data_IF_074204865719
#
_entry.id   IF_074204865719
#
_cell.length_a   1.000
_cell.length_b   1.000
_cell.length_c   1.000
_cell.angle_alpha   90.00
_cell.angle_beta   90.00
_cell.angle_gamma   90.00
#
_symmetry.space_group_name_H-M   'P 1'
#
loop_
_entity.id
_entity.type
_entity.pdbx_description
1 polymer ?
#
# COMPACT_ATOMS: atom_id res chain seq x y z
N UNK A 1 5.69 52.85 8.17
CA UNK A 1 5.38 51.66 8.37
C UNK A 1 6.27 50.93 7.16
N UNK A 2 7.05 50.29 7.22
CA UNK A 2 8.09 49.72 5.99
C UNK A 2 7.57 48.20 5.48
N UNK A 3 7.22 48.36 3.77
CA UNK A 3 6.91 47.18 3.98
C UNK A 3 8.50 46.33 3.38
N UNK A 4 8.69 45.28 3.91
CA UNK A 4 10.13 44.48 3.48
C UNK A 4 9.78 43.92 2.35
N UNK A 5 10.48 43.63 1.65
CA UNK A 5 10.07 43.11 0.19
C UNK A 5 10.99 41.78 0.21
N UNK A 6 9.67 40.42 0.23
CA UNK A 6 10.26 38.78 0.38
C UNK A 6 10.96 39.07 -1.12
N UNK A 7 11.96 38.63 -0.85
CA UNK A 7 12.89 37.96 -2.33
C UNK A 7 12.78 36.28 -2.51
N UNK A 8 11.88 35.98 -3.57
CA UNK A 8 11.63 34.89 -4.37
C UNK A 8 12.69 34.16 -4.52
N UNK A 9 13.32 33.26 -3.80
CA UNK A 9 14.20 32.61 -4.56
C UNK A 9 13.94 32.07 -5.51
N UNK A 10 14.22 32.09 -6.98
CA UNK A 10 13.62 31.24 -7.92
C UNK A 10 15.06 30.14 -8.11
N UNK A 11 14.85 28.86 -7.35
CA UNK A 11 15.52 27.50 -7.93
C UNK A 11 15.17 27.22 -9.15
N UNK A 12 16.11 27.55 -9.82
CA UNK A 12 15.82 26.55 -11.44
C UNK A 12 16.90 25.23 -11.73
N UNK A 13 15.75 24.53 -11.72
CA UNK A 13 15.70 22.93 -12.01
C UNK A 13 16.83 23.19 -12.96
N UNK A 14 18.08 23.37 -12.82
CA UNK A 14 19.52 22.46 -13.67
C UNK A 14 20.03 21.61 -13.54
N UNK A 15 19.02 20.42 -13.72
CA UNK A 15 19.83 18.95 -14.57
C UNK A 15 18.73 18.82 -15.23
N UNK A 16 18.57 18.74 -16.21
CA UNK A 16 17.39 17.93 -17.09
C UNK A 16 18.48 16.15 -17.47
N UNK A 17 18.20 15.22 -17.02
CA UNK A 17 18.47 13.98 -17.06
C UNK A 17 18.52 13.94 -18.51
N UNK A 18 19.75 12.87 -18.82
CA UNK A 18 20.24 12.23 -19.59
C UNK A 18 18.86 11.84 -20.82
N UNK A 19 18.15 12.00 -21.69
CA UNK A 19 16.88 11.86 -22.53
C UNK A 19 17.03 10.37 -22.29
N UNK A 20 17.94 9.98 -22.40
CA UNK A 20 18.81 8.02 -23.09
C UNK A 20 18.54 7.32 -21.68
N UNK A 21 17.98 7.54 -20.77
CA UNK A 21 18.05 6.69 -19.66
C UNK A 21 16.45 6.23 -19.68
N UNK A 22 16.86 4.69 -19.79
CA UNK A 22 15.66 3.83 -19.99
C UNK A 22 14.70 4.13 -18.61
N UNK A 23 13.38 4.18 -17.82
CA UNK A 23 12.76 4.56 -16.90
C UNK A 23 12.71 3.27 -16.15
N UNK A 24 13.17 3.29 -14.79
CA UNK A 24 13.31 2.31 -13.71
C UNK A 24 12.00 1.49 -14.08
N UNK A 25 12.14 0.00 -13.76
CA UNK A 25 10.67 -1.31 -13.83
C UNK A 25 9.66 -0.92 -13.08
N UNK A 26 9.59 -0.15 -12.13
CA UNK A 26 8.35 0.56 -11.35
C UNK A 26 7.90 1.72 -11.19
N UNK A 27 8.71 2.48 -12.58
CA UNK A 27 8.24 3.92 -12.94
C UNK A 27 6.16 4.25 -12.87
N UNK A 28 5.55 3.29 -12.98
CA UNK A 28 4.54 3.32 -13.06
C UNK A 28 3.94 3.05 -11.27
N UNK A 29 4.75 3.07 -10.50
CA UNK A 29 4.43 3.39 -9.32
C UNK A 29 4.99 4.22 -8.80
N UNK A 30 5.49 5.06 -9.04
CA UNK A 30 6.02 6.37 -8.41
C UNK A 30 4.82 7.40 -8.62
N UNK A 31 4.66 8.50 -7.52
CA UNK A 31 4.08 9.77 -7.36
C UNK A 31 4.30 10.51 -8.52
N UNK A 32 3.72 11.28 -8.70
CA UNK A 32 3.53 12.69 -9.70
C UNK A 32 4.54 13.85 -9.00
N UNK A 33 4.34 13.65 -7.87
CA UNK A 33 5.67 14.40 -6.75
C UNK A 33 6.15 12.92 -5.65
N UNK A 34 6.88 13.68 -5.66
CA UNK A 34 8.63 12.76 -4.82
C UNK A 34 7.45 11.96 -3.59
N UNK A 35 7.54 11.21 -3.03
CA UNK A 35 7.57 10.89 -1.62
C UNK A 35 8.25 11.53 -0.75
N UNK A 36 7.63 12.50 0.62
CA UNK A 36 8.75 12.88 1.06
C UNK A 36 9.80 12.13 1.95
N UNK A 37 11.11 12.27 2.31
CA UNK A 37 11.80 11.14 2.86
C UNK A 37 11.19 10.76 4.42
N UNK A 38 10.45 11.38 5.13
CA UNK A 38 10.10 11.12 6.37
C UNK A 38 8.79 9.94 5.92
N UNK A 39 8.08 10.19 5.25
CA UNK A 39 6.91 9.03 4.69
C UNK A 39 7.45 8.08 3.89
N UNK A 40 8.78 7.90 3.73
CA UNK A 40 9.64 6.87 3.14
C UNK A 40 9.87 5.47 4.82
N UNK A 41 10.00 4.33 4.00
CA UNK A 41 10.12 3.76 4.93
C UNK A 41 11.71 3.68 5.39
N UNK A 42 12.22 3.67 6.14
CA UNK A 42 13.81 3.86 6.92
C UNK A 42 14.12 2.49 7.92
N UNK A 43 13.23 1.60 8.14
CA UNK A 43 13.28 0.44 8.44
C UNK A 43 14.66 -0.75 8.47
N UNK A 44 15.78 -0.82 8.92
CA UNK A 44 16.84 -1.62 8.81
C UNK A 44 16.27 -3.08 8.46
N UNK A 45 17.15 -3.88 7.47
CA UNK A 45 16.70 -5.02 7.18
C UNK A 45 15.83 -5.28 5.90
N UNK A 46 15.25 -6.43 5.63
CA UNK A 46 14.10 -6.79 4.64
C UNK A 46 12.88 -7.00 5.26
N UNK A 47 12.36 -5.80 5.80
CA UNK A 47 11.09 -5.83 6.73
C UNK A 47 9.73 -7.06 6.01
N UNK A 48 9.00 -7.27 6.59
CA UNK A 48 7.65 -7.69 6.05
C UNK A 48 7.09 -6.39 5.34
N UNK A 49 6.28 -6.80 4.57
CA UNK A 49 6.02 -5.80 3.03
C UNK A 49 4.51 -6.20 3.41
N UNK A 50 3.52 -5.24 3.03
CA UNK A 50 1.86 -5.50 2.84
C UNK A 50 1.49 -4.80 1.59
N UNK A 51 0.63 -5.74 0.54
CA UNK A 51 0.08 -4.70 -0.28
C UNK A 51 -1.49 -4.23 0.75
N UNK A 52 -1.34 -2.74 0.31
CA UNK A 52 -2.70 -1.97 0.33
C UNK A 52 -2.87 -0.48 -0.44
N UNK A 53 -3.96 -0.16 -0.06
CA UNK A 53 -4.19 1.18 -0.53
C UNK A 53 -3.83 2.04 -0.31
N UNK A 54 -3.67 3.41 -0.18
CA UNK A 54 -3.61 4.75 0.39
C UNK A 54 -3.59 6.10 -0.35
N UNK A 55 -3.26 6.97 -0.64
CA UNK A 55 -3.40 8.19 -1.56
C UNK A 55 -2.57 8.08 -2.08
N UNK A 56 -1.70 7.25 -2.17
CA UNK A 56 -0.23 7.30 -2.89
C UNK A 56 -0.11 6.29 -4.17
N UNK A 57 0.53 6.55 -5.10
CA UNK A 57 0.67 5.73 -6.36
C UNK A 57 1.46 4.18 -5.80
N UNK A 58 2.06 4.41 -4.85
CA UNK A 58 3.10 3.02 -4.38
C UNK A 58 1.94 2.19 -3.42
N UNK A 59 1.43 1.13 -3.31
CA UNK A 59 1.40 0.05 -2.59
C UNK A 59 1.47 -0.53 -1.81
N UNK A 60 2.72 -0.69 -1.84
CA UNK A 60 3.67 -0.93 -0.90
C UNK A 60 4.23 -0.95 0.40
N UNK A 61 3.33 -0.78 1.44
CA UNK A 61 4.09 -0.79 3.04
C UNK A 61 4.81 -1.52 3.53
N UNK A 62 6.13 -1.33 4.37
CA UNK A 62 6.36 -1.71 5.93
C UNK A 62 5.03 -2.45 7.14
N UNK A 63 5.41 -3.28 7.01
CA UNK A 63 4.52 -3.75 7.78
C UNK A 63 5.24 -3.47 9.57
N UNK A 64 6.18 -3.03 9.40
CA UNK A 64 6.78 -2.36 10.33
C UNK A 64 6.67 -1.24 11.52
N UNK A 65 7.06 -0.06 10.11
CA UNK A 65 6.74 1.35 10.33
C UNK A 65 5.17 1.93 9.45
N UNK A 66 4.76 0.93 8.51
CA UNK A 66 3.11 1.67 8.19
C UNK A 66 3.66 2.55 7.11
N UNK A 67 5.39 2.81 6.81
CA UNK A 67 5.50 3.82 5.69
C UNK A 67 5.12 3.36 4.16
N UNK A 68 5.65 4.03 3.34
CA UNK A 68 5.51 3.63 1.51
C UNK A 68 7.06 2.66 1.91
N UNK A 69 7.43 1.29 1.32
CA UNK A 69 8.49 0.81 0.75
C UNK A 69 9.32 1.53 -0.14
N UNK A 70 10.24 1.82 0.15
CA UNK A 70 11.05 2.31 -1.52
C UNK A 70 11.47 1.64 -2.48
N UNK A 71 10.49 1.91 -3.69
CA UNK A 71 10.44 0.54 -4.62
C UNK A 71 12.23 0.35 -5.46
N UNK A 72 13.03 1.17 -5.31
CA UNK A 72 14.58 0.98 -5.38
C UNK A 72 14.99 0.11 -4.78
N UNK A 73 14.59 -0.48 -3.39
CA UNK A 73 15.00 -1.44 -2.62
C UNK A 73 14.27 -2.99 -2.43
N UNK A 74 13.34 -2.78 -3.36
CA UNK A 74 13.01 -4.36 -3.82
C UNK A 74 13.08 -4.44 -5.14
N UNK A 75 14.10 -5.91 -4.89
CA UNK A 75 14.23 -6.79 -6.58
C UNK A 75 13.20 -7.72 -7.15
N UNK A 76 12.37 -7.04 -8.06
CA UNK A 76 11.39 -7.39 -8.33
C UNK A 76 11.42 -7.58 -10.05
N UNK A 77 10.76 -7.95 -11.20
CA UNK A 77 10.53 -7.91 -12.48
C UNK A 77 9.90 -6.96 -12.76
N UNK A 78 9.84 -6.52 -14.16
CA UNK A 78 9.21 -5.33 -14.39
C UNK A 78 7.72 -6.12 -14.69
N UNK A 79 7.04 -6.78 -15.20
CA UNK A 79 6.53 -7.81 -15.52
C UNK A 79 5.54 -8.10 -14.07
N UNK A 80 5.72 -8.02 -12.93
CA UNK A 80 5.38 -8.22 -11.36
C UNK A 80 5.12 -6.65 -10.89
N UNK A 81 6.03 -5.83 -10.74
CA UNK A 81 5.41 -4.37 -10.81
C UNK A 81 4.42 -4.08 -11.74
N UNK A 82 4.50 -4.06 -12.55
CA UNK A 82 3.25 -3.97 -13.84
C UNK A 82 1.57 -4.69 -13.25
N UNK A 83 2.01 -5.71 -12.69
CA UNK A 83 0.85 -6.61 -12.54
C UNK A 83 0.06 -5.95 -10.81
N UNK A 84 1.12 -5.75 -10.27
CA UNK A 84 0.79 -4.49 -8.61
C UNK A 84 0.30 -3.35 -9.30
N UNK A 85 0.55 -2.27 -10.25
CA UNK A 85 0.25 -1.31 -10.37
C UNK A 85 -0.89 -1.56 -11.44
N UNK A 86 -1.75 -2.91 -11.80
CA UNK A 86 -2.95 -2.54 -12.61
C UNK A 86 -4.26 -3.34 -11.49
N UNK A 87 -3.17 -3.87 -10.52
CA UNK A 87 -3.97 -4.41 -9.59
C UNK A 87 -4.92 -3.14 -8.77
N UNK A 88 -3.65 -2.49 -8.59
CA UNK A 88 -3.61 -1.03 -7.70
C UNK A 88 -4.27 -0.15 -8.53
N UNK A 89 -4.91 0.25 -9.74
CA UNK A 89 -5.78 0.85 -10.00
C UNK A 89 -6.68 0.87 -9.85
N UNK A 90 -7.30 -0.72 -10.01
CA UNK A 90 -8.77 -1.29 -9.84
C UNK A 90 -9.01 -1.50 -8.48
N UNK A 91 -7.84 -1.38 -7.56
CA UNK A 91 -8.69 -2.11 -5.75
C UNK A 91 -9.20 -0.19 -5.76
N UNK A 92 -7.74 0.93 -6.18
CA UNK A 92 -7.97 2.23 -5.99
C UNK A 92 -9.02 3.06 -6.25
N UNK A 93 -9.51 2.54 -7.45
CA UNK A 93 -10.90 2.69 -8.31
C UNK A 93 -12.18 2.60 -7.28
N UNK A 94 -12.04 1.19 -6.68
CA UNK A 94 -13.26 0.72 -5.99
C UNK A 94 -13.13 1.47 -4.51
N UNK A 95 -11.64 1.66 -3.63
CA UNK A 95 -11.30 2.21 -2.73
C UNK A 95 -11.78 3.87 -2.91
N UNK A 96 -12.03 4.91 -4.22
CA UNK A 96 -12.49 5.89 -4.32
C UNK A 96 -14.20 6.31 -4.28
N UNK A 97 -14.43 5.26 -4.87
CA UNK A 97 -15.98 4.75 -4.94
C UNK A 97 -16.75 4.98 -3.22
N UNK A 98 -16.21 3.96 -2.60
CA UNK A 98 -16.36 4.08 -1.16
C UNK A 98 -16.02 5.28 -0.33
N UNK A 99 -15.16 6.01 -1.36
CA UNK A 99 -14.43 7.15 -0.41
C UNK A 99 -15.85 8.29 -0.54
N UNK A 100 -15.79 8.52 -1.83
CA UNK A 100 -16.41 9.89 -1.71
C UNK A 100 -17.78 9.77 -3.12
N UNK A 101 -18.38 8.30 -3.52
CA UNK A 101 -19.34 8.49 -3.89
C UNK A 101 -20.85 8.56 -3.59
N UNK A 102 -20.77 8.62 -2.52
CA UNK A 102 -22.27 8.25 -1.67
C UNK A 102 -23.32 7.30 -2.18
N UNK A 103 -23.64 7.16 -3.30
CA UNK A 103 -24.51 6.08 -3.97
C UNK A 103 -23.91 5.25 -4.32
N UNK A 104 -22.44 4.87 -4.74
CA UNK A 104 -21.80 3.38 -4.89
C UNK A 104 -21.08 3.11 -3.41
N UNK A 105 -21.22 3.49 -2.36
CA UNK A 105 -20.43 3.50 -1.07
C UNK A 105 -20.87 2.19 -0.61
N UNK A 106 -22.35 2.19 -0.51
CA UNK A 106 -22.71 0.47 0.23
C UNK A 106 -21.97 -0.65 -1.21
N UNK A 107 -22.09 -0.83 -2.22
CA UNK A 107 -21.70 -1.59 -3.32
C UNK A 107 -20.01 -1.74 -3.16
N UNK A 108 -18.96 -0.29 -2.86
CA UNK A 108 -18.05 -0.44 -2.80
C UNK A 108 -17.01 -1.23 -1.57
N UNK A 109 -17.85 -0.76 -0.78
CA UNK A 109 -17.77 -1.61 1.00
C UNK A 109 -17.83 -3.06 1.00
N UNK A 110 -19.04 -3.37 0.25
CA UNK A 110 -19.26 -5.21 -0.19
C UNK A 110 -17.93 -5.64 -0.80
N UNK A 111 -17.19 -4.87 -2.16
CA UNK A 111 -16.37 -5.38 -2.36
C UNK A 111 -15.07 -5.03 -1.96
N UNK A 112 -15.01 -4.04 -1.21
CA UNK A 112 -13.26 -4.01 -0.61
C UNK A 112 -13.70 -5.37 0.92
N UNK A 113 -14.48 -5.17 1.69
CA UNK A 113 -14.34 -6.04 2.80
C UNK A 113 -14.88 -7.89 2.25
N UNK A 114 -15.02 -7.90 1.11
CA UNK A 114 -15.33 -9.37 0.67
C UNK A 114 -13.77 -10.13 0.00
N UNK A 115 -13.11 -10.55 0.79
CA UNK A 115 -11.94 -11.20 0.02
C UNK A 115 -12.41 -12.32 -1.34
N UNK A 116 -13.18 -12.34 -1.20
CA UNK A 116 -13.64 -13.40 -2.84
C UNK A 116 -14.22 -12.31 -4.21
N UNK A 117 -13.81 -10.68 -3.92
CA UNK A 117 -13.92 -10.11 -4.87
C UNK A 117 -13.00 -9.94 -5.91
N UNK A 118 -13.69 -9.57 -7.13
CA UNK A 118 -12.71 -9.59 -8.12
C UNK A 118 -11.32 -8.54 -7.76
N UNK A 119 -11.22 -7.47 -7.12
CA UNK A 119 -9.98 -6.22 -6.66
C UNK A 119 -9.49 -7.31 -5.39
N UNK A 120 -10.14 -7.69 -4.90
CA UNK A 120 -9.29 -8.68 -3.65
C UNK A 120 -8.36 -10.00 -4.10
N UNK A 121 -9.08 -10.72 -5.03
CA UNK A 121 -8.62 -11.92 -5.55
C UNK A 121 -7.45 -11.48 -6.01
N UNK A 122 -7.01 -10.41 -7.72
CA UNK A 122 -6.34 -10.04 -7.96
C UNK A 122 -4.99 -9.52 -7.34
N UNK A 123 -5.44 -9.21 -6.19
CA UNK A 123 -4.40 -8.58 -4.96
C UNK A 123 -3.27 -10.08 -4.57
N UNK A 124 -4.71 -10.44 -4.25
CA UNK A 124 -4.14 -12.03 -3.15
C UNK A 124 -3.01 -12.81 -4.30
N UNK A 125 -3.63 -12.94 -5.52
CA UNK A 125 -3.09 -13.85 -6.55
C UNK A 125 -1.68 -13.05 -6.85
N UNK A 126 -1.37 -12.38 -6.23
CA UNK A 126 0.09 -11.91 -6.48
C UNK A 126 1.11 -11.99 -5.30
N UNK A 127 0.15 -12.41 -4.13
CA UNK A 127 1.34 -12.96 -2.84
C UNK A 127 2.40 -14.24 -3.32
N UNK A 128 1.80 -15.36 -3.87
CA UNK A 128 2.69 -16.50 -4.29
C UNK A 128 3.80 -15.81 -4.68
N UNK A 129 3.93 -15.33 -5.77
CA UNK A 129 4.69 -14.42 -7.03
C UNK A 129 5.59 -13.19 -5.87
N UNK A 130 5.27 -12.52 -5.07
CA UNK A 130 6.14 -11.71 -4.07
C UNK A 130 6.30 -12.14 -3.34
N UNK A 131 6.08 -13.73 -2.82
CA UNK A 131 6.42 -14.05 -1.48
C UNK A 131 7.79 -14.52 -1.74
N UNK A 132 8.35 -15.28 -3.37
CA UNK A 132 9.44 -15.26 -3.51
C UNK A 132 10.91 -14.41 -3.25
N UNK A 133 10.43 -13.38 -3.20
CA UNK A 133 11.19 -12.20 -3.34
C UNK A 133 11.39 -11.62 -1.74
N UNK A 134 10.78 -12.13 -0.82
CA UNK A 134 10.39 -11.52 0.70
C UNK A 134 8.77 -11.89 1.35
N UNK A 135 9.09 -11.42 2.87
CA UNK A 135 7.65 -11.32 3.22
C UNK A 135 6.58 -10.77 2.65
N UNK A 136 5.70 -11.18 2.17
CA UNK A 136 4.60 -9.98 1.59
C UNK A 136 2.75 -10.30 1.89
N UNK A 137 2.56 -9.38 2.59
CA UNK A 137 0.98 -9.77 3.07
C UNK A 137 0.21 -8.93 2.29
N UNK A 138 -1.35 -8.90 2.02
CA UNK A 138 -2.51 -8.50 2.01
C UNK A 138 -3.16 -7.54 2.89
N UNK A 139 -3.50 -6.35 3.14
CA UNK A 139 -3.95 -5.71 3.73
C UNK A 139 -5.82 -5.49 3.16
N UNK A 140 -6.51 -6.29 4.09
CA UNK A 140 -7.48 -6.76 3.73
C UNK A 140 -8.69 -5.49 4.28
N UNK A 141 -8.77 -4.92 3.75
CA UNK A 141 -10.40 -3.70 4.29
C UNK A 141 -11.03 -3.60 5.42
N UNK A 142 -11.01 -2.89 6.26
CA UNK A 142 -12.04 -3.36 7.62
C UNK A 142 -12.52 -1.56 7.70
N UNK A 143 -13.86 -1.81 8.33
CA UNK A 143 -13.98 -0.03 8.66
C UNK A 143 -13.79 -0.10 10.20
N UNK A 144 -12.78 0.24 10.77
CA UNK A 144 -12.53 -0.30 11.90
C UNK A 144 -12.83 0.66 12.66
N UNK A 145 -13.18 1.75 12.09
CA UNK A 145 -14.31 2.96 13.08
C UNK A 145 -15.36 3.19 13.23
N UNK A 146 -16.02 2.09 12.41
CA UNK A 146 -17.17 1.98 12.77
C UNK A 146 -17.91 1.60 14.43
N UNK A 147 -19.25 2.09 14.64
CA UNK A 147 -19.30 1.92 16.29
C UNK A 147 -19.25 0.29 16.27
N UNK A 148 -19.45 -0.63 15.93
CA UNK A 148 -20.02 -1.99 16.16
C UNK A 148 -18.85 -3.05 15.64
N UNK A 149 -18.06 -2.31 15.39
CA UNK A 149 -16.48 -2.52 14.81
C UNK A 149 -16.06 -3.99 15.44
N UNK A 150 -15.52 -5.04 15.43
CA UNK A 150 -15.07 -6.10 16.06
C UNK A 150 -13.86 -6.66 15.68
N UNK A 151 -12.51 -6.78 16.74
CA UNK A 151 -11.68 -7.06 15.88
C UNK A 151 -11.23 -8.56 14.94
N UNK A 152 -11.46 -8.89 14.18
CA UNK A 152 -11.06 -10.39 13.75
C UNK A 152 -10.52 -11.19 14.07
N UNK A 153 -10.61 -12.43 15.10
CA UNK A 153 -9.83 -13.39 15.73
C UNK A 153 -9.41 -14.10 14.64
N UNK A 154 -10.13 -14.67 13.18
CA UNK A 154 -10.16 -15.68 12.71
C UNK A 154 -9.82 -14.97 11.21
N UNK A 155 -8.96 -15.94 9.99
CA UNK A 155 -8.78 -15.40 9.04
C UNK A 155 -9.66 -15.33 7.64
N UNK A 156 -10.57 -14.63 7.12
CA UNK A 156 -11.55 -14.94 6.62
C UNK A 156 -11.59 -15.89 5.53
N UNK A 157 -10.39 -16.05 5.49
CA UNK A 157 -10.07 -17.09 3.85
C UNK A 157 -10.24 -18.62 4.43
N UNK A 158 -9.53 -18.30 5.47
CA UNK A 158 -8.85 -20.23 5.99
C UNK A 158 -9.58 -20.39 7.09
N UNK A 159 -10.02 -19.33 8.52
CA UNK A 159 -10.71 -19.81 9.54
C UNK A 159 -9.81 -20.08 10.43
N UNK A 160 -8.39 -20.00 10.12
CA UNK A 160 -7.20 -20.01 11.67
C UNK A 160 -7.31 -18.72 12.19
N UNK A 161 -7.08 -18.73 13.64
CA UNK A 161 -6.49 -17.82 14.14
C UNK A 161 -5.46 -16.87 13.67
N UNK A 162 -6.20 -15.42 13.87
CA UNK A 162 -4.90 -14.05 13.35
C UNK A 162 -4.27 -13.87 14.90
N UNK A 163 -2.83 -13.65 14.19
CA UNK A 163 -2.08 -13.57 15.35
C UNK A 163 -1.26 -12.39 15.12
N UNK A 164 -1.01 -11.78 15.83
CA UNK A 164 0.44 -10.34 16.28
C UNK A 164 1.37 -10.86 15.37
N UNK A 165 2.12 -10.47 14.13
CA UNK A 165 3.58 -10.99 13.82
C UNK A 165 4.23 -10.46 15.03
N UNK A 166 5.34 -11.08 15.26
CA UNK A 166 6.34 -10.48 16.09
C UNK A 166 6.89 -9.06 15.06
N UNK A 167 7.48 -8.26 15.61
CA UNK A 167 8.35 -7.24 14.85
C UNK A 167 7.70 -6.48 14.01
N UNK A 168 6.19 -6.40 14.07
CA UNK A 168 5.17 -5.31 13.30
C UNK A 168 4.94 -3.60 13.90
N UNK A 169 6.33 -3.54 14.86
CA UNK A 169 6.65 -2.12 15.23
C UNK A 169 5.21 -2.20 16.03
N UNK A 170 5.30 -0.54 15.34
CA UNK A 170 3.88 0.38 16.44
C UNK A 170 2.30 -0.75 15.96
N UNK A 171 2.14 -1.46 14.71
CA UNK A 171 0.90 -1.49 14.58
C UNK A 171 0.33 -2.72 15.32
N UNK A 172 -0.61 -2.79 15.46
CA UNK A 172 -1.77 -3.57 16.10
C UNK A 172 -2.48 -4.75 15.39
N UNK A 173 -2.22 -4.61 14.11
CA UNK A 173 -2.24 -5.37 13.21
C UNK A 173 -2.87 -6.82 13.52
N UNK A 174 -3.61 -7.86 12.83
CA UNK A 174 -3.53 -9.48 13.21
C UNK A 174 -3.38 -9.97 11.61
N UNK A 175 -2.52 -10.87 12.02
CA UNK A 175 -2.28 -11.19 10.66
C UNK A 175 -2.11 -13.28 10.85
N UNK A 176 -2.51 -13.55 9.23
CA UNK A 176 -2.61 -15.09 9.23
C UNK A 176 -1.32 -15.42 8.01
N UNK A 177 -0.63 -16.11 9.22
CA UNK A 177 0.75 -16.34 8.51
C UNK A 177 0.48 -17.67 7.36
N UNK A 178 -0.61 -18.21 7.18
CA UNK A 178 -1.08 -19.08 5.97
C UNK A 178 -1.18 -18.57 4.83
N UNK A 179 -2.55 -17.28 4.96
CA UNK A 179 -3.19 -17.02 3.59
C UNK A 179 -2.49 -15.27 3.19
N UNK A 180 -1.11 -15.42 4.59
CA UNK A 180 -0.81 -13.67 4.23
C UNK A 180 -1.79 -12.66 4.09
N UNK A 181 -2.80 -12.83 5.02
CA UNK A 181 -3.81 -11.67 4.93
C UNK A 181 -3.48 -10.98 6.24
N UNK A 182 -3.32 -9.66 6.34
CA UNK A 182 -3.61 -8.48 7.22
C UNK A 182 -4.82 -8.01 7.73
N UNK A 183 -5.53 -7.90 9.04
CA UNK A 183 -6.80 -7.13 9.27
C UNK A 183 -6.10 -6.09 9.91
N UNK A 184 -6.44 -5.20 9.87
CA UNK A 184 -6.24 -4.01 10.74
C UNK A 184 -7.48 -3.98 12.39
N UNK A 185 -6.70 -3.73 13.47
CA UNK A 185 -6.84 -3.96 14.87
C UNK A 185 -7.70 -2.95 15.72
N UNK A 186 -6.97 -1.81 15.02
CA UNK A 186 -7.29 -0.32 15.89
C UNK A 186 -7.18 0.70 14.98
#
# INVERSE_FOLDING_TARGET
MQLTSETRATTRFTNMPNDNAQPPPYWKLLPEEATQPEELCSCPDAPPLKLMTSFSANPIHCMTCNREFPLSRIELSERLFEKIYFWHQVYRSVYYLWLDSSEYETWATQQLENPYSYANQKGLKLLPELNAHGKFFFLLFSRVHDEDWVVPTHCPLCQRSLERLPNLGTTTDLACGNCHIVMQSD
#
